data_IF_796211049724
#
_entry.id   IF_796211049724
#
_cell.length_a   1.000
_cell.length_b   1.000
_cell.length_c   1.000
_cell.angle_alpha   90.00
_cell.angle_beta   90.00
_cell.angle_gamma   90.00
#
_symmetry.space_group_name_H-M   'P 1'
#
loop_
_entity.id
_entity.type
_entity.pdbx_description
1 polymer ?
#
# COMPACT_ATOMS: atom_id res chain seq x y z
N UNK A 1 -3.63 -9.59 11.18
CA UNK A 1 -4.54 -9.11 12.55
C UNK A 1 -5.62 -8.58 11.50
N UNK A 2 -5.82 -8.24 10.89
CA UNK A 2 -6.99 -7.93 9.85
C UNK A 2 -7.60 -9.05 8.76
N UNK A 3 -6.77 -9.72 9.02
CA UNK A 3 -7.13 -11.17 7.67
C UNK A 3 -8.23 -12.12 8.15
N UNK A 4 -8.61 -11.61 9.40
CA UNK A 4 -9.40 -12.74 10.32
C UNK A 4 -10.96 -11.63 10.55
N UNK A 5 -11.19 -10.35 10.28
CA UNK A 5 -12.74 -10.10 10.15
C UNK A 5 -13.87 -10.75 9.58
N UNK A 6 -14.21 -11.55 10.97
CA UNK A 6 -14.88 -12.54 10.34
C UNK A 6 -16.57 -12.20 10.91
N UNK A 7 -16.81 -10.79 10.17
CA UNK A 7 -17.91 -10.08 10.83
C UNK A 7 -18.52 -9.84 12.28
N UNK A 8 -17.48 -10.35 13.11
CA UNK A 8 -17.64 -10.11 14.71
C UNK A 8 -17.35 -9.04 15.78
N UNK A 9 -15.87 -8.26 14.85
CA UNK A 9 -15.64 -7.46 14.89
C UNK A 9 -16.03 -5.89 14.31
N UNK A 10 -16.15 -4.87 15.66
CA UNK A 10 -16.88 -3.65 15.02
C UNK A 10 -15.43 -2.62 13.94
N UNK A 11 -16.32 -2.11 13.57
CA UNK A 11 -15.50 -0.65 12.55
C UNK A 11 -14.72 -0.30 12.84
N UNK A 12 -14.88 0.21 14.20
CA UNK A 12 -13.89 0.96 14.91
C UNK A 12 -12.77 0.22 15.48
N UNK A 13 -12.92 -0.83 15.66
CA UNK A 13 -11.83 -1.71 16.76
C UNK A 13 -11.10 -2.39 15.09
N UNK A 14 -11.86 -2.41 14.20
CA UNK A 14 -11.21 -2.76 12.20
C UNK A 14 -10.30 -1.06 11.91
N UNK A 15 -10.85 0.07 12.40
CA UNK A 15 -10.46 1.23 12.09
C UNK A 15 -8.88 1.25 12.88
N UNK A 16 -9.11 0.94 14.42
CA UNK A 16 -7.82 0.76 15.05
C UNK A 16 -6.64 0.39 14.87
N UNK A 17 -6.90 -0.97 14.45
CA UNK A 17 -5.63 -1.87 14.11
C UNK A 17 -5.36 -1.46 13.21
N UNK A 18 -6.20 -1.13 11.83
CA UNK A 18 -5.43 -0.87 10.55
C UNK A 18 -4.63 0.77 10.88
N UNK A 19 -5.30 1.61 11.87
CA UNK A 19 -4.01 3.25 12.25
C UNK A 19 -2.70 2.29 13.18
N UNK A 20 -3.19 1.29 13.48
CA UNK A 20 -1.57 0.78 14.61
C UNK A 20 -0.74 0.49 13.63
N UNK A 21 -1.36 -0.53 12.57
CA UNK A 21 -0.23 -1.34 11.38
C UNK A 21 0.50 -0.04 10.75
N UNK A 22 -0.37 1.33 10.54
CA UNK A 22 0.12 2.51 9.58
C UNK A 22 1.39 2.80 10.79
N UNK A 23 1.18 3.26 12.07
CA UNK A 23 2.21 3.96 12.88
C UNK A 23 3.32 2.57 12.97
N UNK A 24 2.95 1.16 13.11
CA UNK A 24 3.66 0.37 13.29
C UNK A 24 4.70 0.32 12.12
N UNK A 25 4.74 -0.10 11.07
CA UNK A 25 5.21 0.03 10.03
C UNK A 25 5.77 1.41 9.31
N UNK A 26 5.35 2.46 9.60
CA UNK A 26 5.86 3.44 8.94
C UNK A 26 4.84 4.11 7.64
N UNK A 27 3.43 3.44 7.45
CA UNK A 27 3.25 3.45 6.13
C UNK A 27 2.24 4.39 6.13
N UNK A 28 1.68 5.38 5.56
CA UNK A 28 0.67 5.63 5.02
C UNK A 28 -0.18 6.10 3.89
N UNK A 29 -1.66 5.39 3.27
CA UNK A 29 -1.96 4.82 2.25
C UNK A 29 -3.09 6.39 1.99
N UNK A 30 -3.25 7.00 0.61
CA UNK A 30 -3.93 8.13 0.37
C UNK A 30 -4.41 7.54 -0.77
N UNK A 31 -5.80 7.72 -0.60
CA UNK A 31 -7.00 7.58 -2.17
C UNK A 31 -6.72 8.70 -3.16
N UNK A 32 -7.22 8.56 -4.54
CA UNK A 32 -7.32 9.14 -5.31
C UNK A 32 -6.10 9.94 -5.27
N UNK A 33 -4.96 9.58 -6.00
CA UNK A 33 -3.65 10.60 -6.42
C UNK A 33 -3.97 10.42 -8.00
N UNK A 34 -4.14 11.75 -8.65
CA UNK A 34 -4.35 11.77 -9.98
C UNK A 34 -3.07 11.54 -10.54
N UNK A 35 -3.47 10.58 -11.54
CA UNK A 35 -2.01 9.75 -12.16
C UNK A 35 -1.61 9.72 -12.71
N UNK A 36 -0.87 11.36 -12.81
CA UNK A 36 -0.08 12.34 -13.56
C UNK A 36 1.58 12.07 -12.97
N UNK A 37 1.86 11.47 -11.76
CA UNK A 37 3.03 10.67 -10.95
C UNK A 37 3.43 9.48 -12.05
N UNK A 38 4.77 9.72 -12.18
CA UNK A 38 5.86 8.91 -12.80
C UNK A 38 5.54 7.30 -11.52
N UNK A 39 5.38 6.03 -12.20
CA UNK A 39 5.59 5.11 -10.60
C UNK A 39 6.85 5.09 -10.41
N UNK A 40 6.69 4.45 -9.45
CA UNK A 40 8.11 3.92 -8.79
C UNK A 40 8.45 4.38 -7.24
N UNK A 41 9.16 4.16 -6.72
CA UNK A 41 9.15 4.80 -5.34
C UNK A 41 10.32 6.01 -5.41
N UNK A 42 10.08 7.37 -4.81
CA UNK A 42 10.94 8.69 -4.80
C UNK A 42 11.10 9.13 -3.33
N UNK A 43 11.95 9.61 -3.25
CA UNK A 43 12.69 10.29 -2.03
C UNK A 43 13.13 11.66 -2.35
N UNK A 44 12.66 12.45 -0.89
CA UNK A 44 12.42 14.60 -1.28
C UNK A 44 13.93 15.02 -0.98
N UNK A 45 14.11 15.86 -2.18
CA UNK A 45 15.86 16.69 -1.98
C UNK A 45 15.94 16.80 0.04
N UNK A 46 14.86 17.08 0.55
CA UNK A 46 14.60 17.89 2.04
C UNK A 46 13.66 17.52 2.50
N UNK A 47 13.52 17.19 3.97
CA UNK A 47 12.48 16.69 4.47
C UNK A 47 11.04 17.43 4.06
N UNK A 48 9.75 17.09 3.88
CA UNK A 48 8.40 17.12 3.23
C UNK A 48 7.45 16.47 4.15
N UNK A 49 6.17 17.82 4.59
CA UNK A 49 5.38 16.81 5.21
C UNK A 49 4.58 16.57 4.70
N UNK A 50 3.59 15.66 4.74
CA UNK A 50 2.50 14.70 4.29
C UNK A 50 1.67 15.92 3.32
N UNK A 51 1.21 16.58 3.60
CA UNK A 51 0.00 17.55 3.32
C UNK A 51 0.65 18.15 1.69
N UNK A 52 2.36 18.82 1.97
CA UNK A 52 3.13 19.01 1.14
C UNK A 52 3.15 18.20 -0.23
N UNK A 53 3.46 16.50 0.38
CA UNK A 53 3.39 15.28 -0.89
C UNK A 53 2.41 15.24 -1.46
N UNK A 54 0.65 15.31 -0.70
CA UNK A 54 -0.36 15.55 -1.61
C UNK A 54 -0.67 16.60 -2.62
N UNK A 55 0.32 17.72 -2.17
CA UNK A 55 0.01 18.94 -3.01
C UNK A 55 1.01 18.73 -4.29
N UNK A 56 2.05 18.35 -3.95
CA UNK A 56 3.05 17.67 -5.27
C UNK A 56 2.22 16.84 -6.34
N UNK A 57 1.81 15.46 -5.80
CA UNK A 57 1.18 14.53 -6.51
C UNK A 57 0.09 15.56 -7.56
N UNK A 58 -0.21 16.39 -6.91
CA UNK A 58 -1.23 17.12 -8.35
C UNK A 58 -0.77 17.63 -9.54
N UNK A 59 0.58 18.12 -10.04
CA UNK A 59 1.36 18.12 -10.67
C UNK A 59 3.06 18.02 -10.72
N UNK A 60 3.11 17.09 -12.33
CA UNK A 60 4.06 16.42 -12.18
C UNK A 60 5.31 17.62 -12.25
N UNK A 61 5.08 18.53 -12.32
CA UNK A 61 6.85 19.38 -12.61
C UNK A 61 6.83 19.72 -11.11
N UNK A 62 6.05 20.06 -10.09
CA UNK A 62 6.24 20.37 -8.73
C UNK A 62 6.94 18.79 -8.20
N UNK A 63 6.24 17.89 -8.52
CA UNK A 63 6.81 16.14 -8.18
C UNK A 63 8.03 16.34 -8.57
N UNK A 64 8.41 16.21 -9.39
CA UNK A 64 10.01 16.14 -10.44
C UNK A 64 11.17 17.33 -9.73
N UNK A 65 10.19 17.94 -9.86
CA UNK A 65 11.49 18.98 -8.90
C UNK A 65 11.85 18.87 -7.60
N UNK A 66 10.92 18.03 -6.69
CA UNK A 66 11.16 17.92 -5.39
C UNK A 66 11.12 16.45 -4.55
N UNK A 67 11.43 15.84 -5.39
CA UNK A 67 11.62 14.25 -5.60
C UNK A 67 12.27 13.74 -6.57
N UNK A 68 13.09 13.03 -6.21
CA UNK A 68 14.24 11.94 -6.93
C UNK A 68 13.81 10.61 -7.15
N UNK A 69 13.46 9.45 -8.06
CA UNK A 69 13.67 8.48 -8.49
C UNK A 69 14.64 7.86 -7.42
N UNK A 70 14.62 6.92 -6.55
CA UNK A 70 14.99 5.67 -5.69
C UNK A 70 15.46 4.92 -6.83
N UNK A 71 16.42 4.27 -6.66
CA UNK A 71 17.56 3.51 -7.13
C UNK A 71 16.34 2.04 -7.10
N UNK A 72 16.44 1.27 -8.05
CA UNK A 72 15.61 0.32 -7.87
C UNK A 72 16.14 -1.01 -6.67
N UNK A 73 17.20 -0.94 -6.12
CA UNK A 73 17.43 -1.52 -4.60
C UNK A 73 16.90 -1.19 -3.67
N UNK A 74 16.68 0.18 -3.42
CA UNK A 74 16.19 1.21 -2.29
C UNK A 74 15.01 1.12 -2.55
N UNK A 75 13.92 1.05 -3.64
CA UNK A 75 12.65 0.81 -3.73
C UNK A 75 12.45 -0.62 -3.27
N UNK A 76 13.07 -1.35 -3.91
CA UNK A 76 13.32 -3.04 -3.67
C UNK A 76 13.08 -3.26 -1.62
N UNK A 77 13.99 -2.48 -0.86
CA UNK A 77 13.89 -2.41 0.43
C UNK A 77 13.40 -1.75 1.00
N UNK A 78 12.69 -0.38 0.81
CA UNK A 78 11.67 -0.05 1.23
C UNK A 78 10.02 -0.44 1.56
N UNK A 79 10.11 -1.39 0.15
CA UNK A 79 8.81 -2.35 0.18
C UNK A 79 9.29 -3.60 0.79
N UNK A 80 10.27 -4.21 0.88
CA UNK A 80 10.21 -5.30 1.91
C UNK A 80 10.56 -5.20 2.71
N UNK A 81 11.05 -3.91 3.37
CA UNK A 81 10.96 -3.58 4.95
C UNK A 81 9.51 -3.01 5.40
N UNK A 82 9.21 -2.25 4.45
CA UNK A 82 7.99 -1.71 5.42
C UNK A 82 6.17 -2.01 5.08
N UNK A 83 6.67 -1.56 3.91
CA UNK A 83 4.86 -2.15 2.58
C UNK A 83 4.97 -3.67 2.58
N UNK A 84 5.89 -4.91 2.39
CA UNK A 84 5.45 -5.96 2.77
C UNK A 84 4.84 -6.38 4.36
N UNK A 85 5.06 -6.30 4.81
CA UNK A 85 5.02 -6.79 6.81
C UNK A 85 3.46 -5.69 6.81
N UNK A 86 3.76 -4.65 6.31
CA UNK A 86 2.12 -3.85 6.88
C UNK A 86 1.02 -4.72 5.76
N UNK A 87 1.40 -4.71 4.59
CA UNK A 87 0.37 -5.53 3.63
C UNK A 87 0.24 -6.91 4.33
N UNK A 88 0.99 -7.65 5.58
CA UNK A 88 1.13 -8.94 6.24
C UNK A 88 0.32 -8.84 7.38
N UNK A 89 0.19 -7.95 8.44
CA UNK A 89 -0.58 -7.63 8.99
C UNK A 89 -1.70 -7.33 9.16
N UNK A 90 -2.41 -5.97 7.93
CA UNK A 90 -3.24 -6.17 7.63
C UNK A 90 -4.42 -6.93 6.52
N UNK A 91 -3.43 -7.85 6.11
CA UNK A 91 -4.14 -9.01 5.71
C UNK A 91 -4.49 -8.34 3.86
N UNK A 92 -3.61 -7.20 3.35
CA UNK A 92 -3.66 -6.63 1.79
C UNK A 92 -3.44 -7.09 0.94
N UNK A 93 -2.79 -8.41 1.16
CA UNK A 93 -2.21 -8.88 0.01
C UNK A 93 -3.44 -9.63 -0.26
N UNK A 94 -4.97 -9.41 0.15
CA UNK A 94 -6.04 -9.74 -0.52
C UNK A 94 -6.88 -8.43 -1.46
N UNK A 95 -6.78 -7.12 -1.12
CA UNK A 95 -6.94 -5.98 -2.06
C UNK A 95 -6.15 -5.49 -2.84
N UNK A 96 -4.78 -6.14 -2.98
CA UNK A 96 -3.13 -5.13 -3.40
C UNK A 96 -3.60 -5.22 -4.68
N UNK A 97 -4.31 -5.39 -5.84
CA UNK A 97 -4.67 -5.14 -7.26
C UNK A 97 -5.26 -3.60 -7.35
N UNK A 98 -5.92 -3.25 -6.33
CA UNK A 98 -7.10 -1.97 -6.48
C UNK A 98 -6.44 -1.60 -5.76
N UNK A 99 -5.80 -1.41 -4.89
CA UNK A 99 -4.25 -0.57 -3.84
C UNK A 99 -3.76 -0.05 -4.93
N UNK A 100 -3.04 -0.90 -5.89
CA UNK A 100 -1.93 -0.16 -6.79
C UNK A 100 -2.37 0.85 -7.94
N UNK A 101 -4.02 0.50 -8.21
CA UNK A 101 -4.03 1.49 -9.64
C UNK A 101 -4.35 3.31 -8.46
N UNK A 102 -5.25 3.75 -7.57
CA UNK A 102 -5.30 4.52 -7.80
C UNK A 102 -4.76 5.37 -6.25
N UNK A 103 -3.48 4.77 -5.76
CA UNK A 103 -3.05 5.12 -4.82
C UNK A 103 -1.70 5.29 -4.19
N UNK A 104 -1.49 6.90 -3.47
CA UNK A 104 -0.09 6.94 -2.93
C UNK A 104 -0.05 6.30 -1.73
N UNK A 105 1.42 5.79 -1.69
CA UNK A 105 2.36 5.69 -0.43
C UNK A 105 2.93 6.56 -0.25
N UNK A 106 2.70 7.30 1.37
CA UNK A 106 3.90 8.13 2.12
C UNK A 106 4.60 6.83 3.36
N UNK A 107 6.26 7.29 3.26
CA UNK A 107 6.88 6.23 3.84
C UNK A 107 7.36 7.07 5.06
N UNK A 108 7.43 7.08 6.80
CA UNK A 108 8.31 7.59 7.68
C UNK A 108 9.34 8.16 7.55
N UNK A 109 10.00 8.03 6.28
CA UNK A 109 11.34 8.81 5.77
C UNK A 109 10.93 9.37 5.14
N UNK A 110 9.53 10.41 4.72
CA UNK A 110 9.21 10.47 3.60
C UNK A 110 9.19 10.07 2.01
N UNK A 111 9.62 9.11 1.98
CA UNK A 111 9.85 8.60 0.60
C UNK A 111 8.12 8.38 0.20
N UNK A 112 8.27 8.46 -1.05
CA UNK A 112 6.74 8.53 -1.84
C UNK A 112 6.49 7.18 -3.12
N UNK A 113 5.40 6.60 -2.97
CA UNK A 113 5.57 5.36 -3.69
C UNK A 113 4.08 5.41 -4.27
N UNK A 114 4.07 5.14 -5.61
CA UNK A 114 2.98 5.24 -6.60
C UNK A 114 3.36 3.59 -7.67
N UNK A 115 2.27 2.97 -7.90
CA UNK A 115 3.05 2.02 -8.51
C UNK A 115 1.56 1.76 -9.54
N UNK A 116 1.93 1.37 -10.86
CA UNK A 116 1.05 0.50 -11.56
C UNK A 116 0.82 -1.07 -11.05
N UNK A 117 -0.77 -1.65 -11.14
CA UNK A 117 -0.99 -2.78 -11.40
C UNK A 117 0.09 -3.93 -11.14
N UNK A 118 0.58 -4.06 -12.18
CA UNK A 118 2.00 -4.61 -12.64
C UNK A 118 2.84 -4.65 -11.85
N UNK A 119 3.85 -3.53 -11.88
CA UNK A 119 4.47 -3.29 -10.44
C UNK A 119 4.56 -3.51 -9.69
N UNK A 120 3.32 -3.61 -8.95
CA UNK A 120 2.58 -3.80 -7.78
C UNK A 120 2.53 -5.47 -7.10
N UNK A 121 1.86 -6.01 -8.19
CA UNK A 121 1.65 -7.60 -8.01
C UNK A 121 3.30 -8.36 -8.53
N UNK A 122 4.29 -7.49 -9.06
CA UNK A 122 6.15 -7.90 -9.01
C UNK A 122 6.31 -7.60 -7.69
N UNK A 123 6.01 -6.73 -6.79
CA UNK A 123 6.42 -6.08 -5.59
C UNK A 123 5.87 -7.13 -4.47
N UNK A 124 4.30 -7.58 -5.03
CA UNK A 124 3.99 -8.25 -3.59
C UNK A 124 4.13 -9.88 -3.78
N UNK A 125 4.52 -10.15 -5.16
CA UNK A 125 5.33 -11.49 -5.84
C UNK A 125 6.87 -11.47 -5.65
N UNK A 126 7.80 -10.42 -4.95
CA UNK A 126 8.95 -10.22 -4.75
C UNK A 126 9.43 -10.55 -3.02
N UNK A 127 8.30 -9.73 -2.52
CA UNK A 127 7.78 -10.03 -0.76
C UNK A 127 6.92 -11.52 -0.72
N UNK A 128 6.06 -12.18 -1.22
CA UNK A 128 5.87 -13.52 -1.04
C UNK A 128 7.34 -14.44 -1.21
N UNK A 129 7.80 -14.17 -1.91
CA UNK A 129 9.40 -14.78 -2.06
C UNK A 129 10.05 -15.02 -0.91
N UNK A 130 10.40 -13.64 -0.22
CA UNK A 130 10.94 -13.81 1.00
C UNK A 130 10.34 -13.94 1.92
N UNK A 131 9.09 -14.02 1.91
CA UNK A 131 8.41 -14.82 3.43
C UNK A 131 8.31 -16.22 3.24
N UNK A 132 7.90 -16.92 1.81
CA UNK A 132 8.17 -18.52 1.79
C UNK A 132 9.34 -19.05 1.72
N UNK A 133 10.59 -17.73 1.70
CA UNK A 133 11.74 -18.19 2.20
C UNK A 133 11.97 -19.03 3.51
N UNK A 134 10.76 -18.52 4.31
CA UNK A 134 10.59 -19.33 5.85
C UNK A 134 9.61 -20.08 5.57
N UNK A 135 10.02 -21.24 4.74
CA UNK A 135 9.00 -22.54 4.92
C UNK A 135 7.94 -22.98 3.94
N UNK A 136 7.84 -22.82 3.03
CA UNK A 136 6.97 -23.27 1.77
C UNK A 136 6.96 -22.96 0.10
N UNK A 137 8.37 -23.86 -0.54
CA UNK A 137 8.80 -23.76 -1.24
C UNK A 137 8.03 -23.61 -3.03
N UNK A 138 6.94 -24.20 -2.46
CA UNK A 138 5.85 -24.69 -3.84
C UNK A 138 5.08 -23.39 -4.21
N UNK A 139 5.15 -22.32 -3.51
CA UNK A 139 4.41 -20.99 -3.92
C UNK A 139 4.91 -19.83 -5.03
N UNK A 140 4.31 -19.71 -6.28
CA UNK A 140 5.11 -18.71 -6.80
C UNK A 140 4.26 -17.27 -6.41
N UNK A 141 5.12 -16.65 -6.38
CA UNK A 141 4.47 -14.99 -7.17
C UNK A 141 3.20 -14.70 -7.38
N UNK A 142 3.12 -15.04 -8.77
CA UNK A 142 2.02 -15.20 -9.28
C UNK A 142 0.61 -15.76 -9.34
N UNK A 143 1.33 -17.06 -9.04
CA UNK A 143 0.15 -18.23 -7.86
C UNK A 143 -0.62 -17.73 -7.11
N UNK A 144 -0.03 -16.85 -5.75
CA UNK A 144 -0.46 -16.39 -4.99
C UNK A 144 -1.48 -15.26 -5.16
N UNK A 145 -1.11 -14.41 -6.10
CA UNK A 145 -1.96 -12.83 -6.73
C UNK A 145 -2.99 -13.82 -7.37
N UNK A 146 -3.15 -14.79 -7.98
CA UNK A 146 -4.24 -15.51 -8.94
C UNK A 146 -5.17 -15.79 -7.36
N UNK A 147 -4.79 -16.59 -6.76
CA UNK A 147 -5.45 -17.30 -5.70
C UNK A 147 -6.19 -16.48 -4.65
N UNK A 148 -5.44 -15.23 -4.62
CA UNK A 148 -5.75 -14.23 -3.83
C UNK A 148 -7.25 -13.66 -4.92
N UNK A 149 -7.13 -13.02 -5.81
CA UNK A 149 -7.77 -12.41 -6.45
C UNK A 149 -9.23 -13.34 -7.13
N UNK A 150 -9.27 -14.61 -6.91
CA UNK A 150 -10.15 -15.60 -6.84
C UNK A 150 -10.85 -16.19 -5.30
N UNK A 151 -10.35 -15.20 -4.81
CA UNK A 151 -11.38 -15.32 -3.31
C UNK A 151 -12.28 -14.90 -3.37
N UNK A 152 -13.30 -15.95 -3.01
CA UNK A 152 -14.94 -14.77 -2.88
C UNK A 152 -15.75 -13.84 -2.31
N UNK A 153 -14.88 -13.18 -1.39
CA UNK A 153 -14.59 -12.01 -0.86
C UNK A 153 -13.85 -10.79 -1.39
N UNK A 154 -12.82 -11.33 -2.56
CA UNK A 154 -12.19 -10.49 -2.77
C UNK A 154 -12.24 -9.10 -2.94
N UNK A 155 -14.24 -8.73 -3.14
CA UNK A 155 -14.38 -7.47 -3.68
C UNK A 155 -14.81 -6.62 -2.18
N UNK A 156 -15.66 -7.54 -1.23
CA UNK A 156 -15.45 -6.88 0.24
C UNK A 156 -14.86 -6.55 0.05
N UNK A 157 -13.63 -7.48 0.90
CA UNK A 157 -11.98 -6.57 1.68
C UNK A 157 -11.68 -5.43 0.70
N UNK A 158 -11.93 -5.07 -0.70
CA UNK A 158 -11.39 -4.67 -1.36
C UNK A 158 -12.45 -3.04 -0.94
N UNK A 159 -13.72 -3.34 -1.09
CA UNK A 159 -14.96 -1.75 -0.35
C UNK A 159 -14.50 -1.74 0.95
N UNK A 160 -13.93 -2.78 2.14
CA UNK A 160 -13.93 -2.96 3.11
C UNK A 160 -12.42 -1.45 3.57
N UNK A 161 -11.88 -2.24 2.98
CA UNK A 161 -10.43 -1.08 2.76
C UNK A 161 -10.32 0.59 1.98
N UNK A 162 -10.70 0.38 1.09
CA UNK A 162 -11.30 2.05 0.39
C UNK A 162 -11.88 2.78 1.56
N UNK A 163 -13.10 2.17 2.24
CA UNK A 163 -13.42 3.07 3.55
C UNK A 163 -12.72 3.13 4.59
N UNK A 164 -11.89 2.06 4.71
CA UNK A 164 -10.93 2.53 6.22
C UNK A 164 -9.86 3.31 6.02
N UNK A 165 -9.30 3.93 4.93
CA UNK A 165 -8.29 4.33 4.35
C UNK A 165 -9.28 5.80 4.10
N UNK A 166 -10.01 5.92 3.29
CA UNK A 166 -11.26 7.42 3.85
C UNK A 166 -11.43 8.03 5.08
N UNK A 167 -11.61 6.84 6.09
CA UNK A 167 -11.95 7.03 7.54
C UNK A 167 -10.74 7.76 8.28
N UNK A 168 -9.78 6.98 8.05
CA UNK A 168 -8.51 7.12 8.35
C UNK A 168 -8.31 8.39 7.93
N UNK A 169 -8.30 9.32 7.28
CA UNK A 169 -8.49 10.30 6.40
C UNK A 169 -9.11 11.45 6.95
N UNK A 170 -10.17 11.04 7.41
CA UNK A 170 -11.46 12.07 7.74
C UNK A 170 -11.99 12.10 6.37
N UNK A 171 -12.64 11.32 5.31
CA UNK A 171 -13.05 11.62 4.23
C UNK A 171 -14.23 11.01 4.64
N UNK A 172 -15.78 11.48 4.09
CA UNK A 172 -16.64 10.63 4.61
C UNK A 172 -16.87 9.62 2.98
N UNK A 173 -17.34 8.55 3.69
CA UNK A 173 -17.61 7.04 2.70
C UNK A 173 -18.79 7.36 2.06
N UNK A 174 -18.56 7.63 0.97
CA UNK A 174 -20.25 6.86 0.32
C UNK A 174 -20.35 5.36 0.29
N UNK A 175 -21.57 5.22 1.23
CA UNK A 175 -22.13 3.37 1.24
C UNK A 175 -22.42 3.20 -0.23
#
# INVERSE_FOLDING_TARGET
MLAHVDGQVSREVVLQAYREAEEKHGVRIYDDHDARVAPGAFKPHMPISEERVRTLTRSWEQFDRALEPLGRAAERNLVIRSLGPFLSDTGLWVAGADLAADHLFIFRGGEVGSWTADQWDQHLANWAAVTQYQGRDDWTAERLVECVRSAPRYHEWTKLLRNLIAEARGVAVRG
#
